data_IF_644800110343
#
_entry.id   IF_644800110343
#
_cell.length_a   1.000
_cell.length_b   1.000
_cell.length_c   1.000
_cell.angle_alpha   90.00
_cell.angle_beta   90.00
_cell.angle_gamma   90.00
#
_symmetry.space_group_name_H-M   'P 1'
#
loop_
_entity.id
_entity.type
_entity.pdbx_description
1 polymer ?
#
# COMPACT_ATOMS: atom_id res chain seq x y z
N UNK A 1 24.59 -3.75 7.18
CA UNK A 1 25.62 -3.93 5.87
C UNK A 1 26.85 -3.34 5.70
N UNK A 2 26.66 -2.00 5.81
CA UNK A 2 27.84 -1.22 5.69
C UNK A 2 29.37 -1.74 6.74
N UNK A 3 28.64 -1.85 7.65
CA UNK A 3 30.08 -2.95 8.70
C UNK A 3 30.58 -3.95 8.50
N UNK A 4 29.20 -4.77 7.81
CA UNK A 4 29.93 -5.93 6.98
C UNK A 4 30.85 -6.38 6.26
N UNK A 5 30.17 -5.34 5.18
CA UNK A 5 31.50 -5.05 4.19
C UNK A 5 32.75 -4.40 4.38
N UNK A 6 33.02 -3.70 5.72
CA UNK A 6 34.29 -2.97 5.73
C UNK A 6 35.02 -4.29 6.25
N UNK A 7 34.34 -4.95 7.61
CA UNK A 7 34.87 -6.09 7.87
C UNK A 7 35.40 -7.15 7.33
N UNK A 8 34.53 -7.42 6.20
CA UNK A 8 34.59 -8.55 5.48
C UNK A 8 35.52 -8.20 4.19
N UNK A 9 35.89 -6.88 3.74
CA UNK A 9 36.31 -6.49 2.59
C UNK A 9 35.52 -6.61 1.13
N UNK A 10 34.36 -6.95 1.42
CA UNK A 10 33.96 -7.71 0.17
C UNK A 10 32.85 -6.22 -0.60
N UNK A 11 32.56 -6.42 -1.73
CA UNK A 11 31.57 -5.48 -2.37
C UNK A 11 30.66 -6.33 -2.56
N UNK A 12 29.37 -5.48 -2.87
CA UNK A 12 28.27 -5.26 -2.72
C UNK A 12 27.32 -5.09 -3.88
N UNK A 13 26.62 -5.74 -4.82
CA UNK A 13 25.93 -5.56 -5.41
C UNK A 13 24.57 -4.99 -4.89
N UNK A 14 23.74 -3.79 -4.91
CA UNK A 14 22.57 -3.76 -4.78
C UNK A 14 21.72 -3.47 -5.31
N UNK A 15 20.74 -4.49 -5.53
CA UNK A 15 19.67 -4.10 -6.46
C UNK A 15 17.89 -3.33 -5.96
N UNK A 16 18.09 -2.64 -6.05
CA UNK A 16 16.61 -2.09 -5.58
C UNK A 16 16.00 -0.78 -6.34
N UNK A 17 14.51 -0.14 -6.17
CA UNK A 17 14.12 0.38 -6.96
C UNK A 17 13.63 2.04 -5.90
N UNK A 18 14.63 1.61 -4.67
CA UNK A 18 14.15 2.45 -3.28
C UNK A 18 15.19 3.90 -3.12
N UNK A 19 15.26 4.61 -3.81
CA UNK A 19 16.37 5.61 -4.33
C UNK A 19 16.66 6.43 -2.67
N UNK A 20 15.37 6.14 -1.60
CA UNK A 20 16.52 6.77 -0.13
C UNK A 20 17.46 5.78 0.09
N UNK A 21 17.22 4.25 -0.28
CA UNK A 21 18.51 3.37 0.10
C UNK A 21 19.77 3.46 -0.47
N UNK A 22 19.50 3.59 -1.97
CA UNK A 22 20.50 3.82 -2.59
C UNK A 22 21.25 5.43 -2.50
N UNK A 23 20.64 6.38 -1.89
CA UNK A 23 21.21 7.49 -1.56
C UNK A 23 22.38 7.07 -0.10
N UNK A 24 21.81 6.30 0.52
CA UNK A 24 22.18 5.76 1.97
C UNK A 24 23.05 4.91 1.93
N UNK A 25 23.15 3.91 0.95
CA UNK A 25 23.85 2.93 0.68
C UNK A 25 24.90 2.89 -0.21
N UNK A 26 24.81 3.77 -1.44
CA UNK A 26 25.63 3.33 -2.42
C UNK A 26 26.86 4.48 -2.57
N UNK A 27 28.08 3.93 -2.91
CA UNK A 27 28.98 4.54 -3.51
C UNK A 27 28.67 5.14 -4.99
N UNK A 28 28.67 4.12 -5.73
CA UNK A 28 28.26 4.06 -7.17
C UNK A 28 26.83 3.75 -7.39
N UNK A 29 26.23 4.37 -8.67
CA UNK A 29 25.26 3.89 -9.02
C UNK A 29 24.82 3.56 -10.72
N UNK A 30 23.82 2.34 -10.66
CA UNK A 30 24.14 2.12 -11.99
C UNK A 30 22.37 2.45 -12.10
N UNK A 31 21.93 3.10 -13.08
CA UNK A 31 20.54 3.37 -13.69
C UNK A 31 20.12 2.45 -14.85
N UNK A 32 19.00 1.76 -14.72
CA UNK A 32 18.86 0.75 -16.35
C UNK A 32 16.83 1.35 -16.36
N UNK A 33 16.83 0.72 -17.38
CA UNK A 33 15.49 1.28 -17.92
C UNK A 33 15.48 -0.28 -19.26
N UNK A 34 14.52 -0.83 -19.37
CA UNK A 34 14.36 -1.65 -20.24
C UNK A 34 15.27 -2.62 -20.77
N UNK A 35 16.07 -3.12 -19.42
CA UNK A 35 17.17 -4.29 -20.15
C UNK A 35 18.57 -3.45 -20.36
N UNK A 36 18.83 -1.89 -20.57
CA UNK A 36 19.60 -0.67 -20.91
C UNK A 36 20.12 -0.09 -20.07
N UNK A 37 21.50 -0.50 -19.63
CA UNK A 37 22.13 1.01 -18.83
C UNK A 37 21.89 2.41 -19.52
N UNK A 38 21.16 3.28 -19.13
CA UNK A 38 20.97 4.22 -19.35
C UNK A 38 22.03 5.72 -18.52
N UNK A 39 22.01 5.31 -17.59
CA UNK A 39 23.47 6.36 -16.84
C UNK A 39 23.90 5.79 -15.90
N UNK A 40 25.11 6.01 -15.38
CA UNK A 40 25.79 6.06 -14.52
C UNK A 40 27.10 7.07 -14.11
N UNK A 41 26.89 6.55 -12.58
CA UNK A 41 27.98 8.04 -11.89
C UNK A 41 27.91 7.58 -10.19
N UNK A 42 28.77 8.37 -9.60
CA UNK A 42 28.74 8.37 -7.92
C UNK A 42 27.16 8.49 -7.74
N UNK A 43 26.90 8.43 -6.44
CA UNK A 43 25.41 8.62 -5.80
C UNK A 43 25.48 10.19 -6.10
N UNK A 44 25.89 10.97 -5.51
CA UNK A 44 26.17 12.62 -5.64
C UNK A 44 26.22 13.17 -6.84
N UNK A 45 26.62 12.44 -7.87
CA UNK A 45 26.31 12.89 -9.51
C UNK A 45 25.18 12.77 -9.92
N UNK A 46 24.36 11.53 -9.69
CA UNK A 46 23.13 11.07 -9.85
C UNK A 46 22.13 11.57 -9.13
N UNK A 47 22.10 11.81 -7.81
CA UNK A 47 21.07 12.53 -7.04
C UNK A 47 21.31 14.44 -7.29
N UNK A 48 22.08 14.86 -7.26
CA UNK A 48 22.48 16.20 -7.78
C UNK A 48 22.33 16.96 -9.05
N UNK A 49 23.10 16.05 -10.05
CA UNK A 49 22.65 16.10 -11.41
C UNK A 49 22.62 15.27 -12.46
N UNK A 50 21.47 14.73 -12.17
CA UNK A 50 21.09 13.56 -13.09
C UNK A 50 21.31 14.14 -14.55
N UNK A 51 21.33 13.30 -15.50
CA UNK A 51 21.80 13.50 -17.48
C UNK A 51 20.32 12.99 -18.11
N UNK A 52 20.13 11.65 -17.45
CA UNK A 52 19.07 10.63 -18.47
C UNK A 52 17.54 11.97 -17.70
N UNK A 53 16.74 11.79 -18.99
CA UNK A 53 15.84 12.08 -18.82
C UNK A 53 14.97 10.50 -17.67
N UNK A 54 14.55 9.76 -17.63
CA UNK A 54 14.37 8.64 -16.75
C UNK A 54 14.92 8.88 -15.44
N UNK A 55 16.14 9.36 -15.50
CA UNK A 55 16.72 9.51 -13.80
C UNK A 55 16.31 11.29 -13.11
N UNK A 56 16.13 11.72 -13.97
CA UNK A 56 14.91 13.03 -13.51
C UNK A 56 13.80 12.63 -12.95
N UNK A 57 12.70 11.78 -13.76
CA UNK A 57 11.81 10.84 -13.66
C UNK A 57 11.48 10.53 -12.19
N UNK A 58 12.90 9.15 -12.00
CA UNK A 58 12.59 8.55 -11.30
C UNK A 58 13.16 9.12 -9.89
N UNK A 59 13.99 10.64 -9.79
CA UNK A 59 14.40 11.36 -8.23
C UNK A 59 12.79 12.24 -8.62
N UNK A 60 12.14 12.55 -9.23
CA UNK A 60 10.89 13.68 -9.55
C UNK A 60 10.06 12.72 -8.37
N UNK A 61 10.16 11.64 -9.24
CA UNK A 61 8.62 10.57 -8.22
C UNK A 61 8.88 10.06 -6.83
N UNK A 62 9.99 10.79 -6.42
CA UNK A 62 10.41 10.37 -5.31
C UNK A 62 10.14 11.69 -4.25
N UNK A 63 8.56 10.73 -3.14
CA UNK A 63 8.13 11.91 -2.33
C UNK A 63 8.82 11.90 -1.42
N UNK A 64 9.50 13.86 -1.28
CA UNK A 64 10.29 14.68 0.14
C UNK A 64 9.59 14.57 1.17
N UNK A 65 10.03 14.71 2.38
CA UNK A 65 9.79 14.55 3.76
C UNK A 65 9.85 16.57 4.05
N UNK A 66 8.29 17.04 4.37
CA UNK A 66 8.39 19.09 4.43
C UNK A 66 7.96 19.09 2.83
N UNK A 67 7.86 18.66 1.74
CA UNK A 67 7.56 19.65 0.50
C UNK A 67 6.81 20.04 0.43
N UNK A 68 5.40 19.75 1.83
CA UNK A 68 4.02 20.18 1.70
C UNK A 68 3.92 21.23 2.99
N UNK A 69 5.33 21.48 3.49
CA UNK A 69 5.52 22.08 4.65
C UNK A 69 4.93 23.49 4.47
N UNK A 70 4.49 24.23 5.44
CA UNK A 70 3.35 25.44 4.83
C UNK A 70 2.68 25.20 4.20
N UNK A 71 1.43 24.38 3.88
CA UNK A 71 0.28 24.48 3.00
C UNK A 71 -0.33 24.00 3.49
N UNK A 72 -2.08 24.94 3.91
CA UNK A 72 -3.03 24.43 4.18
C UNK A 72 -3.52 23.34 3.44
N UNK A 73 -3.40 23.27 2.66
CA UNK A 73 -4.18 21.77 1.36
C UNK A 73 -3.24 21.05 0.88
N UNK A 74 -3.60 19.81 0.49
CA UNK A 74 -2.94 18.82 -0.35
C UNK A 74 -2.97 18.92 -1.43
N UNK A 75 -1.29 19.02 -1.82
CA UNK A 75 -0.88 19.31 -3.25
C UNK A 75 -1.22 18.19 -4.71
N UNK A 76 -2.06 17.97 -5.24
CA UNK A 76 -1.22 16.82 -6.21
C UNK A 76 -0.91 17.35 -7.16
N UNK A 77 0.32 17.02 -7.36
CA UNK A 77 1.36 17.29 -8.57
C UNK A 77 0.96 16.46 -9.72
N UNK A 78 1.79 17.33 -10.89
CA UNK A 78 1.83 16.17 -12.40
C UNK A 78 2.59 14.86 -12.10
N UNK A 79 1.96 13.98 -12.25
CA UNK A 79 2.79 12.93 -12.79
C UNK A 79 4.02 13.01 -13.99
N UNK A 80 5.40 12.65 -13.51
CA UNK A 80 6.56 12.62 -14.63
C UNK A 80 6.16 11.38 -15.39
N UNK A 81 5.56 11.12 -16.61
CA UNK A 81 5.85 10.17 -17.36
C UNK A 81 6.97 10.04 -18.71
N UNK A 82 7.79 8.75 -19.00
CA UNK A 82 8.68 9.01 -20.22
C UNK A 82 7.94 8.26 -21.22
N UNK A 83 8.03 9.39 -22.33
CA UNK A 83 7.17 9.08 -23.29
C UNK A 83 8.36 8.86 -24.72
N UNK A 84 8.65 7.46 -24.97
CA UNK A 84 10.57 7.39 -26.08
C UNK A 84 11.89 7.52 -24.90
N UNK A 85 12.13 8.59 -25.30
CA UNK A 85 13.31 9.15 -24.89
C UNK A 85 12.92 10.94 -24.09
N UNK A 86 11.90 11.31 -24.07
CA UNK A 86 10.97 12.67 -23.37
C UNK A 86 10.19 12.07 -22.15
N UNK A 87 10.60 13.62 -21.26
CA UNK A 87 9.63 13.62 -20.26
C UNK A 87 8.46 14.38 -20.28
N UNK A 88 7.07 14.28 -20.26
CA UNK A 88 5.93 14.10 -20.12
C UNK A 88 5.14 14.24 -18.65
N UNK A 89 4.95 15.70 -18.60
CA UNK A 89 4.23 16.30 -17.42
C UNK A 89 2.64 15.57 -17.90
N UNK A 90 2.22 14.81 -16.90
CA UNK A 90 0.12 14.14 -17.12
C UNK A 90 -0.07 14.63 -16.22
N UNK A 91 -1.11 15.35 -16.13
CA UNK A 91 -1.85 15.76 -15.10
C UNK A 91 -1.93 17.05 -14.61
N UNK A 92 -2.79 18.14 -13.73
CA UNK A 92 -2.11 19.22 -13.44
C UNK A 92 -2.00 19.61 -12.27
N UNK A 93 -1.29 20.29 -11.50
CA UNK A 93 -1.53 20.60 -10.16
C UNK A 93 -2.21 21.24 -9.77
N UNK A 94 -3.00 20.70 -8.83
CA UNK A 94 -4.53 20.94 -7.68
C UNK A 94 -3.99 20.91 -6.58
N UNK A 95 -4.60 21.86 -5.85
CA UNK A 95 -4.83 22.25 -4.41
C UNK A 95 -6.11 22.10 -3.53
N UNK A 96 -6.70 21.06 -3.53
CA UNK A 96 -7.37 20.62 -2.82
C UNK A 96 -7.48 19.74 -1.95
N UNK A 97 -8.38 20.07 -1.08
CA UNK A 97 -9.04 19.30 0.24
C UNK A 97 -10.67 18.76 -0.45
N UNK A 98 -10.17 17.28 -0.58
CA UNK A 98 -11.37 16.16 -1.19
C UNK A 98 -12.02 15.43 0.33
N UNK A 99 -11.46 16.19 1.44
CA UNK A 99 -12.16 15.36 2.87
C UNK A 99 -13.05 16.32 3.16
N UNK A 100 -14.09 15.78 3.57
CA UNK A 100 -15.06 16.11 4.32
C UNK A 100 -15.35 15.92 6.24
N UNK A 101 -14.98 16.59 6.78
CA UNK A 101 -14.85 16.35 8.33
C UNK A 101 -16.05 16.02 9.35
N UNK A 102 -17.05 16.13 8.82
CA UNK A 102 -18.51 16.47 9.29
C UNK A 102 -18.76 15.06 10.34
N UNK A 103 -18.57 13.78 9.61
CA UNK A 103 -18.71 12.48 10.19
C UNK A 103 -18.01 11.73 9.79
N UNK A 104 -17.02 10.82 10.50
CA UNK A 104 -16.43 9.83 9.73
C UNK A 104 -17.01 8.53 9.26
N UNK A 105 -16.40 8.23 7.96
CA UNK A 105 -16.89 7.00 7.41
C UNK A 105 -16.14 5.69 7.98
N UNK A 106 -15.02 5.92 8.49
CA UNK A 106 -14.71 4.77 9.36
C UNK A 106 -14.37 5.39 10.46
N UNK A 107 -14.55 4.64 11.82
CA UNK A 107 -14.09 5.53 13.09
C UNK A 107 -13.30 4.07 13.90
N UNK A 108 -12.25 3.73 14.27
CA UNK A 108 -11.83 2.77 15.02
C UNK A 108 -11.31 3.43 16.48
N UNK A 109 -11.93 2.55 17.44
CA UNK A 109 -11.78 3.11 18.88
C UNK A 109 -11.41 2.18 19.76
N UNK A 110 -9.98 2.53 20.28
CA UNK A 110 -9.21 1.42 21.12
C UNK A 110 -8.93 0.02 20.30
N UNK A 111 -8.72 -0.71 19.26
CA UNK A 111 -8.77 -1.09 18.57
C UNK A 111 -7.64 -2.08 19.17
N UNK A 112 -7.73 -3.48 19.96
CA UNK A 112 -6.49 -4.13 20.10
C UNK A 112 -6.51 -5.37 19.64
N UNK A 113 -5.48 -5.70 18.99
CA UNK A 113 -5.51 -7.21 18.52
C UNK A 113 -4.14 -8.26 19.09
N UNK A 114 -4.67 -9.21 19.36
CA UNK A 114 -3.75 -10.44 20.18
C UNK A 114 -4.04 -11.63 19.50
N UNK A 115 -2.54 -12.17 19.65
CA UNK A 115 -2.58 -13.66 18.97
C UNK A 115 -2.14 -14.25 19.93
N UNK A 116 -2.77 -15.71 20.43
CA UNK A 116 -1.95 -16.30 21.56
C UNK A 116 -1.79 -17.51 20.25
N UNK A 117 -0.36 -17.45 20.88
CA UNK A 117 1.11 -18.21 20.14
C UNK A 117 1.63 -19.65 20.84
N UNK A 118 1.07 -19.94 22.22
CA UNK A 118 1.60 -21.00 22.82
C UNK A 118 0.19 -21.53 23.80
N UNK A 119 0.55 -22.95 23.88
CA UNK A 119 -0.43 -23.03 24.81
C UNK A 119 0.28 -24.69 25.87
N UNK A 120 0.05 -24.54 26.84
CA UNK A 120 -0.30 -25.56 27.64
C UNK A 120 -0.20 -27.15 27.38
N UNK A 121 -0.12 -28.38 28.08
CA UNK A 121 -0.61 -29.41 27.89
C UNK A 121 -2.27 -29.07 28.46
N UNK A 122 -2.56 -28.49 29.54
CA UNK A 122 -3.74 -28.30 29.65
C UNK A 122 -4.68 -27.52 28.83
N UNK A 123 -4.01 -26.66 27.41
CA UNK A 123 -4.99 -25.85 26.82
C UNK A 123 -5.09 -24.17 27.28
N UNK A 124 -4.23 -24.00 27.67
CA UNK A 124 -3.89 -22.82 28.60
C UNK A 124 -2.57 -21.27 27.87
N UNK A 125 -2.90 -20.54 27.77
CA UNK A 125 -2.26 -19.57 26.60
C UNK A 125 -1.13 -19.51 27.52
N UNK A 126 0.11 -19.56 26.95
CA UNK A 126 1.43 -19.27 27.96
C UNK A 126 2.25 -18.02 27.26
N UNK A 127 2.08 -17.96 25.85
CA UNK A 127 2.37 -16.72 24.84
C UNK A 127 1.66 -16.09 24.02
N UNK A 128 1.26 -14.53 24.39
CA UNK A 128 0.71 -13.49 23.41
C UNK A 128 1.56 -13.21 22.61
N UNK A 129 1.35 -12.85 21.56
CA UNK A 129 1.65 -11.51 20.42
C UNK A 129 0.83 -10.10 20.47
N UNK A 130 1.03 -9.18 20.62
CA UNK A 130 0.46 -7.69 20.85
C UNK A 130 0.88 -7.17 19.97
N UNK A 131 -0.51 -7.30 18.83
CA UNK A 131 -0.08 -6.80 17.08
C UNK A 131 -0.72 -5.34 17.11
N UNK A 132 -1.42 -5.55 18.05
CA UNK A 132 -2.46 -3.90 18.01
C UNK A 132 -2.74 -3.95 19.31
N UNK A 133 -2.15 -2.40 19.68
CA UNK A 133 -3.09 -1.93 21.19
C UNK A 133 -3.65 -0.79 21.17
N UNK A 134 -4.69 -0.73 21.52
CA UNK A 134 -5.54 0.37 21.95
C UNK A 134 -5.23 1.39 21.10
N UNK A 135 -5.52 1.44 19.47
CA UNK A 135 -5.24 2.15 18.67
C UNK A 135 -6.78 3.24 18.15
N UNK A 136 -7.09 3.83 17.99
CA UNK A 136 -7.98 4.91 17.89
C UNK A 136 -7.49 5.67 16.86
N UNK A 137 -8.61 6.11 15.25
CA UNK A 137 -8.57 6.97 14.70
C UNK A 137 -9.71 7.21 13.98
N UNK A 138 -9.90 8.01 12.84
CA UNK A 138 -11.34 8.24 12.12
C UNK A 138 -10.50 8.51 10.89
N UNK A 139 -10.87 7.92 9.93
CA UNK A 139 -11.24 8.00 8.60
C UNK A 139 -12.51 9.00 7.89
N UNK A 140 -12.09 10.18 7.09
CA UNK A 140 -13.47 10.89 6.87
C UNK A 140 -13.92 10.54 5.14
N UNK A 141 -14.74 10.96 4.90
CA UNK A 141 -14.99 10.73 2.95
C UNK A 141 -14.42 12.06 2.47
N UNK A 142 -13.57 10.83 1.53
CA UNK A 142 -12.82 11.74 0.67
C UNK A 142 -11.48 12.11 1.13
N UNK A 143 -10.98 11.59 2.25
CA UNK A 143 -9.47 11.58 2.84
C UNK A 143 -8.63 10.13 2.52
N UNK A 144 -7.41 10.49 2.70
CA UNK A 144 -6.46 9.34 2.83
C UNK A 144 -5.56 9.17 3.78
N UNK A 145 -6.06 8.41 4.42
CA UNK A 145 -4.87 8.21 6.01
C UNK A 145 -4.20 7.31 5.35
N UNK A 146 -2.66 7.50 5.78
CA UNK A 146 -1.61 6.77 6.13
C UNK A 146 -1.16 5.94 7.22
N UNK A 147 -0.99 4.65 7.71
CA UNK A 147 -0.66 4.22 8.88
C UNK A 147 0.66 4.19 8.41
N UNK A 148 2.01 4.54 8.74
CA UNK A 148 3.25 4.63 8.87
C UNK A 148 3.81 3.74 9.79
N UNK A 149 5.03 3.57 9.84
CA UNK A 149 5.55 2.56 10.79
C UNK A 149 6.74 1.42 10.69
N UNK A 150 7.75 0.64 11.54
CA UNK A 150 8.07 0.06 10.97
C UNK A 150 7.58 -1.74 10.45
N UNK A 151 8.43 -2.54 10.15
CA UNK A 151 8.22 -4.14 9.87
C UNK A 151 7.62 -4.62 10.99
N UNK A 152 6.40 -5.15 10.97
CA UNK A 152 6.17 -5.76 12.58
C UNK A 152 5.40 -4.65 13.52
N UNK A 153 5.27 -3.45 13.21
CA UNK A 153 4.52 -2.50 13.86
C UNK A 153 2.73 -2.78 14.12
N UNK A 154 1.90 -3.62 13.71
CA UNK A 154 0.53 -4.23 13.34
C UNK A 154 -0.10 -3.26 12.18
N UNK A 155 0.44 -2.65 11.62
CA UNK A 155 -0.39 -1.98 9.79
C UNK A 155 -0.89 -2.39 9.57
N UNK A 156 -0.62 -3.99 8.82
CA UNK A 156 -1.50 -5.21 8.37
C UNK A 156 -2.07 -6.01 9.02
N UNK A 157 -2.06 -6.15 10.60
CA UNK A 157 -3.34 -6.11 11.27
C UNK A 157 -4.21 -5.45 11.34
N UNK A 158 -4.05 -4.18 11.58
CA UNK A 158 -5.05 -2.89 11.49
C UNK A 158 -6.18 -3.80 10.35
N UNK A 159 -5.48 -3.27 8.88
CA UNK A 159 -6.27 -3.82 7.91
C UNK A 159 -6.76 -5.26 7.61
N UNK A 160 -6.30 -6.44 8.34
CA UNK A 160 -6.87 -7.41 8.35
C UNK A 160 -8.29 -7.34 9.41
N UNK A 161 -8.28 -6.75 10.18
CA UNK A 161 -8.88 -6.87 11.69
C UNK A 161 -10.09 -6.10 10.72
N UNK A 162 -10.02 -4.75 10.39
CA UNK A 162 -10.85 -3.95 9.46
C UNK A 162 -11.68 -5.07 8.55
N UNK A 163 -11.05 -5.56 7.58
CA UNK A 163 -11.56 -6.56 6.76
C UNK A 163 -12.22 -7.73 7.43
N UNK A 164 -12.42 -7.80 8.67
CA UNK A 164 -12.60 -9.12 9.49
C UNK A 164 -12.08 -10.08 8.99
N UNK A 165 -11.28 -10.44 8.56
CA UNK A 165 -9.98 -11.54 8.38
C UNK A 165 -9.51 -11.91 9.58
N UNK A 166 -8.88 -10.79 10.58
CA UNK A 166 -8.56 -11.26 11.72
C UNK A 166 -9.78 -10.61 13.06
N UNK A 167 -10.28 -11.68 14.20
CA UNK A 167 -11.05 -10.74 15.41
C UNK A 167 -10.41 -9.91 15.95
N UNK A 168 -10.89 -8.79 16.65
CA UNK A 168 -10.36 -7.86 17.63
C UNK A 168 -9.95 -8.74 19.15
N UNK A 169 -9.23 -8.29 19.69
CA UNK A 169 -9.57 -8.81 21.07
C UNK A 169 -10.40 -7.81 21.92
N UNK A 170 -10.47 -6.57 21.68
CA UNK A 170 -11.25 -5.66 22.10
C UNK A 170 -11.21 -4.56 21.47
N UNK A 171 -12.13 -3.60 21.48
CA UNK A 171 -12.15 -2.31 20.95
C UNK A 171 -13.75 -2.38 19.67
N UNK A 172 -13.64 -1.33 19.50
CA UNK A 172 -14.69 -1.25 18.61
C UNK A 172 -13.84 -0.64 16.98
N UNK A 173 -14.82 -0.67 15.98
CA UNK A 173 -14.99 -0.32 14.72
C UNK A 173 -16.04 0.02 14.00
N UNK A 174 -16.58 1.38 13.65
CA UNK A 174 -17.60 1.27 13.17
C UNK A 174 -17.74 2.06 11.96
N UNK A 175 -18.08 1.40 11.02
CA UNK A 175 -18.57 1.81 9.28
C UNK A 175 -19.40 2.80 9.01
N UNK A 176 -19.99 3.94 8.56
CA UNK A 176 -21.16 4.12 8.84
C UNK A 176 -21.95 4.63 10.21
N UNK A 177 -21.60 4.53 11.02
CA UNK A 177 -21.88 4.74 12.25
C UNK A 177 -22.31 2.74 13.16
N UNK A 178 -22.11 2.30 12.34
CA UNK A 178 -22.42 0.85 12.79
C UNK A 178 -20.87 -0.05 13.03
N UNK A 179 -21.14 -0.97 13.97
CA UNK A 179 -20.39 -1.78 14.59
C UNK A 179 -20.24 -3.30 13.54
N UNK A 180 -18.99 -3.02 13.05
CA UNK A 180 -18.71 -4.13 11.72
C UNK A 180 -19.06 -5.46 12.09
N UNK A 181 -18.52 -5.61 13.63
CA UNK A 181 -18.45 -6.89 14.59
C UNK A 181 -19.59 -7.47 14.82
N UNK A 182 -20.66 -6.47 14.85
CA UNK A 182 -21.97 -6.77 15.46
C UNK A 182 -22.84 -7.13 14.51
N UNK A 183 -22.69 -7.21 12.71
CA UNK A 183 -23.38 -6.88 11.73
C UNK A 183 -23.69 -8.82 11.21
N UNK A 184 -25.01 -8.84 10.95
CA UNK A 184 -24.97 -10.11 10.75
C UNK A 184 -24.50 -11.08 9.30
N UNK A 185 -24.69 -11.92 8.63
CA UNK A 185 -24.17 -12.24 7.36
C UNK A 185 -24.63 -11.23 5.96
N UNK A 186 -25.66 -10.72 6.04
CA UNK A 186 -26.28 -9.76 5.44
C UNK A 186 -25.24 -8.59 5.08
N UNK A 187 -25.57 -8.24 6.49
CA UNK A 187 -24.66 -6.90 6.71
C UNK A 187 -22.86 -6.63 6.48
N UNK A 188 -22.29 -8.06 7.01
CA UNK A 188 -20.46 -8.32 6.39
C UNK A 188 -20.76 -8.29 4.99
N UNK A 189 -21.63 -9.00 4.17
CA UNK A 189 -21.54 -9.11 2.63
C UNK A 189 -21.42 -7.54 2.06
N UNK A 190 -22.68 -6.73 2.52
CA UNK A 190 -22.69 -5.41 2.12
C UNK A 190 -21.16 -4.56 2.49
N UNK A 191 -20.59 -4.98 3.54
CA UNK A 191 -19.48 -4.47 3.75
C UNK A 191 -18.38 -4.56 2.92
N UNK A 192 -18.57 -6.15 2.84
CA UNK A 192 -17.30 -6.59 1.77
C UNK A 192 -17.31 -6.24 0.53
N UNK A 193 -18.77 -5.08 -0.39
CA UNK A 193 -18.88 -4.59 -1.16
C UNK A 193 -17.89 -3.09 -1.57
N UNK A 194 -17.91 -2.67 -0.23
CA UNK A 194 -17.84 -0.87 0.27
C UNK A 194 -16.52 -1.09 0.49
N UNK A 195 -15.89 -1.68 1.18
CA UNK A 195 -14.36 -1.97 2.09
C UNK A 195 -14.09 -2.71 1.46
N UNK A 196 -12.79 -2.23 0.87
CA UNK A 196 -12.00 -3.19 -0.24
C UNK A 196 -10.85 -3.26 0.22
N UNK A 197 -9.70 -4.32 0.38
CA UNK A 197 -8.73 -4.43 0.55
C UNK A 197 -7.37 -5.20 -0.38
N UNK A 198 -6.24 -4.12 -0.72
CA UNK A 198 -5.51 -4.28 -1.52
C UNK A 198 -4.16 -4.84 -0.85
N UNK A 199 -3.73 -6.68 -1.18
CA UNK A 199 -2.53 -7.28 -0.34
C UNK A 199 -1.59 -6.74 -0.74
N UNK A 200 -0.23 -6.52 0.63
CA UNK A 200 0.82 -6.38 -0.37
C UNK A 200 1.37 -7.18 -1.51
N UNK A 201 1.05 -8.40 -1.85
CA UNK A 201 1.78 -8.87 -3.19
C UNK A 201 0.10 -9.32 -3.60
N UNK A 202 0.01 -8.88 -5.14
CA UNK A 202 -1.04 -8.99 -5.97
C UNK A 202 -0.52 -10.84 -6.49
N UNK A 203 0.21 -11.28 -6.51
CA UNK A 203 0.80 -12.68 -7.11
C UNK A 203 0.30 -13.50 -6.14
N UNK A 204 0.78 -13.40 -5.03
CA UNK A 204 -0.28 -14.42 -3.57
C UNK A 204 -1.68 -14.59 -3.65
N UNK A 205 -2.09 -13.23 -4.43
CA UNK A 205 -3.85 -12.86 -3.88
C UNK A 205 -4.44 -13.63 -5.28
N UNK A 206 -3.73 -13.83 -6.50
CA UNK A 206 -4.37 -14.84 -7.60
C UNK A 206 -3.82 -16.53 -6.96
N UNK A 207 -4.96 -17.36 -7.31
CA UNK A 207 -4.60 -18.71 -7.52
C UNK A 207 -4.19 -18.86 -9.08
N UNK A 208 -3.15 -19.29 -9.00
CA UNK A 208 -2.53 -19.53 -10.34
C UNK A 208 -2.85 -20.88 -11.11
N UNK A 209 -3.88 -21.44 -10.67
CA UNK A 209 -4.55 -22.75 -11.16
C UNK A 209 -5.89 -22.11 -11.58
N UNK A 210 -6.30 -20.59 -11.19
CA UNK A 210 -7.82 -20.05 -12.38
C UNK A 210 -7.11 -19.25 -13.55
N UNK A 211 -7.94 -18.69 -14.66
CA UNK A 211 -7.93 -18.22 -15.58
C UNK A 211 -7.95 -16.60 -14.97
N UNK A 212 -7.26 -15.93 -15.46
CA UNK A 212 -7.71 -14.38 -15.29
C UNK A 212 -8.93 -14.10 -15.22
N UNK A 213 -10.17 -14.28 -16.21
CA UNK A 213 -11.14 -14.31 -16.33
C UNK A 213 -12.04 -15.00 -15.49
N UNK A 214 -11.62 -15.81 -14.83
CA UNK A 214 -11.78 -16.36 -13.55
C UNK A 214 -12.14 -16.06 -12.56
N UNK A 215 -10.90 -15.21 -11.96
CA UNK A 215 -10.33 -14.18 -10.83
C UNK A 215 -11.51 -12.96 -11.20
N UNK A 216 -11.42 -12.28 -12.43
CA UNK A 216 -12.24 -10.99 -12.92
C UNK A 216 -14.14 -11.31 -12.24
N UNK A 217 -14.27 -12.60 -12.82
CA UNK A 217 -15.85 -12.80 -12.56
C UNK A 217 -15.70 -13.46 -11.21
N UNK A 218 -15.17 -13.97 -10.52
CA UNK A 218 -15.71 -14.82 -9.11
C UNK A 218 -16.19 -13.76 -8.15
N UNK A 219 -15.50 -12.43 -8.28
CA UNK A 219 -16.43 -11.11 -6.63
C UNK A 219 -17.82 -11.11 -7.52
N UNK A 220 -17.21 -11.02 -8.59
CA UNK A 220 -19.07 -10.08 -9.48
C UNK A 220 -20.20 -11.39 -9.19
N UNK A 221 -19.85 -13.08 -9.21
CA UNK A 221 -20.44 -13.81 -9.14
C UNK A 221 -20.80 -13.80 -7.70
N UNK A 222 -20.21 -13.70 -6.85
CA UNK A 222 -20.18 -13.81 -5.43
C UNK A 222 -21.04 -13.00 -4.88
N UNK A 223 -21.18 -11.46 -4.97
CA UNK A 223 -21.42 -10.44 -4.56
C UNK A 223 -23.17 -9.86 -5.40
N UNK A 224 -23.86 -10.66 -6.39
CA UNK A 224 -25.12 -10.58 -6.97
C UNK A 224 -25.11 -10.29 -8.44
N UNK A 225 -26.42 -10.55 -8.77
CA UNK A 225 -26.79 -9.96 -9.97
C UNK A 225 -26.01 -9.62 -11.37
N UNK A 226 -25.20 -9.64 -11.46
CA UNK A 226 -24.53 -9.53 -12.75
C UNK A 226 -25.04 -9.94 -14.26
N UNK A 227 -26.08 -9.72 -14.97
CA UNK A 227 -26.31 -10.34 -16.16
C UNK A 227 -25.30 -10.94 -16.74
N UNK A 228 -25.15 -12.66 -17.09
CA UNK A 228 -23.99 -13.09 -17.59
C UNK A 228 -23.68 -12.16 -19.30
N UNK A 229 -24.63 -10.93 -19.60
CA UNK A 229 -24.22 -10.08 -20.49
C UNK A 229 -23.21 -9.04 -20.18
N UNK A 230 -23.31 -8.79 -19.20
CA UNK A 230 -21.83 -7.71 -18.82
C UNK A 230 -20.81 -8.26 -18.61
N UNK A 231 -20.30 -9.66 -18.45
CA UNK A 231 -19.05 -10.13 -18.12
C UNK A 231 -18.61 -10.70 -19.44
N UNK A 232 -20.26 -10.67 -20.26
CA UNK A 232 -18.96 -10.72 -22.09
C UNK A 232 -19.12 -9.65 -22.67
N UNK A 233 -19.37 -8.67 -22.20
CA UNK A 233 -18.82 -7.60 -22.58
C UNK A 233 -17.27 -6.78 -22.38
N UNK A 234 -16.55 -7.61 -21.40
CA UNK A 234 -15.28 -7.24 -21.63
C UNK A 234 -14.76 -8.10 -22.51
N UNK A 235 -14.91 -9.33 -22.38
CA UNK A 235 -14.26 -10.38 -23.62
C UNK A 235 -14.11 -10.01 -24.67
N UNK A 236 -14.80 -9.13 -25.18
CA UNK A 236 -15.05 -8.66 -26.73
C UNK A 236 -14.44 -7.54 -26.89
N UNK A 237 -13.59 -7.11 -26.38
CA UNK A 237 -12.49 -5.84 -26.89
C UNK A 237 -11.02 -6.26 -26.82
N UNK A 238 -10.74 -7.58 -27.34
CA UNK A 238 -9.52 -7.74 -27.95
C UNK A 238 -9.25 -8.44 -29.50
N UNK A 239 -9.50 -7.60 -30.26
CA UNK A 239 -9.09 -7.47 -32.13
C UNK A 239 -8.67 -6.31 -32.22
#
# INVERSE_FOLDING_TARGET
MRELQRDLGTAVIFITHDMGVVAEMADDVVVMLRGKKVEQGTVEEIFRAPKHPYTRALLAAVPRLGSLTGRDLPLRTPQTVLEGDTLREVGETREQDTARYDEPVLRVEKLTTRFDVGHNLFGRVTHRVHAVEEVSFDVYPGETLALVGESGSGKSTIGKTLQQLVAPTSGAVRYNGQDIFSMDSAGRQRLRQEIQYIFQDPYASLDPRKTVAFSIAEPIRTHGPVSYTHLRAHETRED
#
